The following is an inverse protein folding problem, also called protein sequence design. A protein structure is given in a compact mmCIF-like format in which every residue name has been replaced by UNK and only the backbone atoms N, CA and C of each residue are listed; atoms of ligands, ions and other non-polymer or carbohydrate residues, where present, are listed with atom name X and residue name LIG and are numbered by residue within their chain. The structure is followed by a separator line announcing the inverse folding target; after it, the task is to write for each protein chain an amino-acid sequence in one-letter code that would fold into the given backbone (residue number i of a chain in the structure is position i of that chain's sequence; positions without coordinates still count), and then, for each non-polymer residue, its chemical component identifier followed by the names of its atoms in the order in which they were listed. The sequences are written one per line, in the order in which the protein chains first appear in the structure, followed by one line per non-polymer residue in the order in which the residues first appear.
data_IF_569236706441
#
_entry.id   IF_569236706441
#
_cell.length_a   1.000
_cell.length_b   1.000
_cell.length_c   1.000
_cell.angle_alpha   90.00
_cell.angle_beta   90.00
_cell.angle_gamma   90.00
#
_symmetry.space_group_name_H-M   'P 1'
#
loop_
_entity.id
_entity.type
_entity.pdbx_description
1 polymer ?
#
# COMPACT_ATOMS: atom_id res chain seq x y z
N UNK A 1 31.24 -49.23 17.96
CA UNK A 1 30.67 -48.57 16.88
C UNK A 1 30.39 -47.11 17.15
N UNK A 2 30.86 -46.00 16.25
CA UNK A 2 31.23 -44.79 16.08
C UNK A 2 29.70 -44.30 15.37
N UNK A 3 28.46 -43.22 16.34
CA UNK A 3 27.46 -42.88 15.57
C UNK A 3 28.01 -41.37 14.85
N UNK A 4 28.19 -41.45 13.59
CA UNK A 4 28.34 -40.54 12.79
C UNK A 4 27.49 -39.28 13.09
N UNK A 5 27.88 -37.75 13.08
CA UNK A 5 27.00 -37.02 13.50
C UNK A 5 26.81 -36.61 12.14
N UNK A 6 25.93 -36.09 11.98
CA UNK A 6 25.12 -35.64 10.41
C UNK A 6 25.84 -34.34 9.91
N UNK A 7 26.21 -34.38 8.45
CA UNK A 7 26.89 -33.17 8.42
C UNK A 7 25.70 -31.87 8.25
N UNK A 8 25.75 -31.08 8.61
CA UNK A 8 25.08 -29.65 8.84
C UNK A 8 25.30 -29.16 7.23
N UNK A 9 23.83 -29.19 6.74
CA UNK A 9 24.29 -28.71 4.90
C UNK A 9 24.76 -27.64 5.09
N UNK A 10 24.61 -26.74 3.70
CA UNK A 10 25.20 -25.19 3.51
C UNK A 10 24.28 -24.08 3.95
N UNK A 11 24.75 -23.44 5.01
CA UNK A 11 24.25 -22.58 5.57
C UNK A 11 23.80 -21.53 4.43
N UNK A 12 21.90 -21.30 4.43
CA UNK A 12 21.59 -19.98 3.31
C UNK A 12 22.14 -18.70 3.96
N UNK A 13 23.05 -18.58 3.45
CA UNK A 13 23.60 -17.37 4.42
C UNK A 13 23.34 -15.69 3.88
N UNK A 14 23.26 -15.85 2.44
CA UNK A 14 22.99 -14.29 2.02
C UNK A 14 21.62 -13.94 1.54
N UNK A 15 21.12 -13.04 2.51
CA UNK A 15 19.80 -12.29 2.12
C UNK A 15 19.94 -11.19 0.58
N UNK A 16 20.94 -10.73 1.07
CA UNK A 16 21.46 -9.21 0.16
C UNK A 16 21.72 -9.76 -1.56
N UNK A 17 22.06 -11.65 -1.51
CA UNK A 17 22.52 -12.11 -2.75
C UNK A 17 21.33 -12.58 -2.98
N UNK A 18 19.98 -12.96 -2.42
CA UNK A 18 19.01 -13.60 -2.72
C UNK A 18 17.77 -12.37 -3.48
N UNK A 19 18.12 -11.58 -2.33
CA UNK A 19 17.22 -9.98 -2.97
C UNK A 19 17.56 -9.38 -4.38
N UNK A 20 19.14 -9.52 -4.64
CA UNK A 20 19.77 -9.19 -5.50
C UNK A 20 19.86 -9.94 -6.93
N UNK A 21 19.35 -11.14 -6.91
CA UNK A 21 18.90 -12.31 -7.60
C UNK A 21 17.74 -12.50 -7.74
N UNK A 22 16.46 -12.13 -7.24
CA UNK A 22 14.84 -11.80 -7.48
C UNK A 22 14.52 -13.15 -6.78
N UNK A 23 15.60 -14.20 -6.11
CA UNK A 23 15.13 -15.33 -5.32
C UNK A 23 14.31 -15.20 -3.75
N UNK A 24 14.00 -13.99 -3.93
CA UNK A 24 13.59 -13.86 -1.89
C UNK A 24 12.47 -14.04 -2.29
N UNK A 25 11.57 -14.99 -1.45
CA UNK A 25 10.86 -15.41 -1.75
C UNK A 25 9.85 -15.14 -0.24
N UNK A 26 8.97 -14.31 -0.04
CA UNK A 26 8.46 -13.84 1.03
C UNK A 26 7.74 -14.87 1.80
N UNK A 27 7.21 -16.35 1.77
CA UNK A 27 7.06 -17.59 1.78
C UNK A 27 7.28 -18.14 2.69
N UNK A 28 8.50 -17.87 2.14
CA UNK A 28 9.96 -18.98 2.81
C UNK A 28 10.18 -18.26 4.37
N UNK A 29 10.59 -16.47 4.29
CA UNK A 29 11.25 -16.20 4.88
C UNK A 29 9.68 -16.26 6.47
N UNK A 30 8.86 -15.90 6.15
CA UNK A 30 7.33 -16.38 7.57
C UNK A 30 7.68 -18.08 8.11
N UNK A 31 7.73 -18.75 6.78
CA UNK A 31 7.91 -20.32 7.12
C UNK A 31 9.11 -20.51 8.58
N UNK A 32 10.12 -19.96 7.71
CA UNK A 32 11.57 -20.43 8.49
C UNK A 32 11.07 -19.36 9.93
N UNK A 33 10.50 -18.37 10.00
CA UNK A 33 10.21 -17.30 11.46
C UNK A 33 9.21 -18.42 12.29
N UNK A 34 8.36 -19.48 11.79
CA UNK A 34 7.66 -20.55 13.22
C UNK A 34 8.30 -21.23 13.65
N UNK A 35 9.13 -21.61 12.54
CA UNK A 35 10.37 -22.73 12.93
C UNK A 35 11.90 -22.75 14.07
N UNK A 36 11.57 -20.93 14.22
CA UNK A 36 13.02 -20.53 14.66
C UNK A 36 12.40 -19.99 16.07
N UNK A 37 11.44 -20.14 16.81
CA UNK A 37 10.51 -19.21 17.88
C UNK A 37 11.32 -20.20 19.71
N UNK A 38 11.76 -21.26 19.37
CA UNK A 38 12.28 -21.59 20.42
C UNK A 38 13.71 -21.96 20.75
N UNK A 39 14.97 -21.33 20.11
CA UNK A 39 15.78 -21.87 19.81
C UNK A 39 17.32 -20.80 20.07
N UNK A 40 16.65 -19.27 19.39
CA UNK A 40 17.93 -18.57 18.81
C UNK A 40 17.76 -17.13 19.73
N UNK A 41 16.96 -17.30 20.57
CA UNK A 41 16.96 -15.87 21.63
C UNK A 41 18.12 -15.37 22.44
N UNK A 42 18.90 -16.53 22.23
CA UNK A 42 19.98 -15.47 23.30
C UNK A 42 21.61 -15.64 22.39
N UNK A 43 21.21 -16.10 21.40
CA UNK A 43 22.53 -15.71 20.51
C UNK A 43 22.35 -14.70 19.46
N UNK A 44 20.94 -14.55 19.25
CA UNK A 44 20.48 -13.01 18.50
C UNK A 44 20.70 -11.47 19.07
N UNK A 45 20.59 -11.50 20.55
CA UNK A 45 20.82 -10.33 21.48
C UNK A 45 22.31 -10.07 21.75
N UNK A 46 23.13 -10.80 22.00
CA UNK A 46 24.77 -11.29 21.52
C UNK A 46 24.82 -9.64 20.23
N UNK A 47 24.98 -10.64 19.39
CA UNK A 47 24.90 -9.81 17.86
C UNK A 47 24.46 -8.35 17.61
N UNK A 48 23.14 -8.10 18.03
CA UNK A 48 22.71 -6.83 18.08
C UNK A 48 22.84 -6.10 19.84
N UNK A 49 23.31 -6.51 20.33
CA UNK A 49 24.43 -5.70 21.54
C UNK A 49 25.51 -4.99 21.01
N UNK A 50 26.55 -6.09 20.43
CA UNK A 50 27.60 -5.32 20.14
C UNK A 50 27.61 -4.41 18.62
N UNK A 51 26.51 -4.65 17.62
CA UNK A 51 26.35 -3.41 17.01
C UNK A 51 25.53 -2.15 17.27
N UNK A 52 25.24 -2.32 18.64
CA UNK A 52 24.26 -1.15 19.24
C UNK A 52 25.34 -0.62 20.10
N UNK A 53 26.66 -1.40 20.43
CA UNK A 53 27.73 -0.63 21.12
C UNK A 53 28.68 0.16 20.40
N UNK A 54 29.24 -0.60 19.04
CA UNK A 54 29.90 0.41 18.26
C UNK A 54 29.07 1.62 17.41
N UNK A 55 27.91 1.67 18.19
CA UNK A 55 27.23 3.01 17.19
C UNK A 55 26.78 3.57 18.42
N UNK A 56 26.91 3.76 19.79
CA UNK A 56 26.80 4.95 20.77
C UNK A 56 28.34 5.03 20.83
N UNK A 57 29.44 4.80 20.19
CA UNK A 57 30.58 5.55 20.38
C UNK A 57 30.80 6.79 19.31
N UNK A 58 30.20 6.64 18.42
CA UNK A 58 30.00 8.13 17.23
C UNK A 58 28.64 8.55 17.46
N UNK A 59 29.12 10.07 18.05
CA UNK A 59 27.81 11.07 17.97
C UNK A 59 27.34 11.38 16.33
N UNK A 60 26.59 10.41 15.75
CA UNK A 60 26.00 10.52 14.35
C UNK A 60 25.12 12.24 14.21
N UNK A 61 25.60 12.82 13.86
CA UNK A 61 24.74 14.11 13.05
C UNK A 61 23.68 13.45 11.68
N UNK A 62 22.85 12.83 12.85
CA UNK A 62 21.41 12.67 11.56
C UNK A 62 21.17 13.18 10.42
N UNK A 63 21.02 14.59 10.75
CA UNK A 63 20.82 15.75 10.08
C UNK A 63 21.88 15.43 8.09
N UNK A 64 22.94 14.99 8.73
CA UNK A 64 24.80 14.75 7.28
C UNK A 64 23.59 13.54 6.60
N UNK A 65 22.96 12.57 7.34
CA UNK A 65 22.79 11.31 6.47
C UNK A 65 21.81 11.21 5.64
N UNK A 66 22.68 10.79 4.36
CA UNK A 66 21.40 10.41 3.02
C UNK A 66 20.11 10.14 3.31
N UNK A 67 18.75 10.78 2.40
CA UNK A 67 17.42 10.91 2.66
C UNK A 67 17.05 9.28 1.71
N UNK A 68 16.50 8.54 1.92
CA UNK A 68 16.31 7.33 1.24
C UNK A 68 14.83 7.02 1.24
N UNK A 69 13.92 7.06 -0.21
CA UNK A 69 12.79 6.62 0.03
C UNK A 69 12.00 5.12 0.21
N UNK A 70 11.32 4.73 1.11
CA UNK A 70 10.93 3.54 1.40
C UNK A 70 10.08 2.76 0.07
N UNK A 71 10.25 1.42 -0.63
CA UNK A 71 10.19 1.63 -1.82
C UNK A 71 8.95 0.08 -1.46
N UNK A 72 9.73 -0.97 -0.69
CA UNK A 72 9.13 -1.69 0.01
C UNK A 72 9.14 -2.42 0.94
N UNK A 73 8.44 -2.98 1.91
CA UNK A 73 8.95 -3.20 3.64
C UNK A 73 8.65 -4.71 3.64
N UNK A 74 9.78 -5.67 4.14
CA UNK A 74 9.75 -7.36 4.45
C UNK A 74 9.66 -7.01 6.01
N UNK A 75 9.57 -8.32 6.37
CA UNK A 75 8.78 -8.54 8.20
C UNK A 75 10.26 -7.87 8.81
N UNK A 76 11.50 -8.02 8.29
CA UNK A 76 13.21 -7.44 9.09
C UNK A 76 14.08 -6.80 8.59
N UNK A 77 13.14 -6.23 7.09
CA UNK A 77 13.68 -5.20 6.26
C UNK A 77 13.36 -3.80 5.42
N UNK A 78 13.51 -3.34 4.90
CA UNK A 78 12.95 -2.09 4.29
C UNK A 78 14.18 -2.12 2.83
N UNK A 79 13.27 -1.99 1.91
CA UNK A 79 14.26 -1.81 0.48
C UNK A 79 14.24 -0.21 0.64
N UNK A 80 15.07 0.90 0.36
CA UNK A 80 15.20 1.93 0.22
C UNK A 80 16.15 2.59 -1.04
N UNK A 81 15.50 3.35 -1.54
CA UNK A 81 15.48 3.65 -3.03
C UNK A 81 16.60 4.97 -2.35
N UNK A 82 17.61 5.64 -2.69
CA UNK A 82 18.76 6.61 -3.05
C UNK A 82 19.00 6.82 -4.20
N UNK A 83 18.56 8.07 -4.74
CA UNK A 83 19.31 8.29 -5.96
C UNK A 83 18.97 7.36 -7.49
N UNK A 84 19.74 6.29 -8.02
CA UNK A 84 19.25 5.55 -8.55
C UNK A 84 19.68 3.78 -8.01
N UNK A 85 19.43 4.07 -6.45
CA UNK A 85 20.59 2.65 -6.26
C UNK A 85 19.47 2.49 -5.11
N UNK A 86 18.63 1.05 -5.07
CA UNK A 86 18.34 0.36 -4.02
C UNK A 86 19.52 -0.36 -2.64
N UNK A 87 18.77 -0.23 -1.81
CA UNK A 87 19.31 -0.58 -0.46
C UNK A 87 18.36 -1.51 0.14
N UNK A 88 19.07 -2.62 0.96
CA UNK A 88 18.35 -3.46 1.74
C UNK A 88 18.70 -2.93 2.66
N UNK A 89 17.58 -2.08 3.61
CA UNK A 89 18.08 -1.67 5.29
C UNK A 89 17.42 -2.56 6.32
N UNK A 90 17.85 -2.43 7.67
CA UNK A 90 17.32 -2.68 9.12
C UNK A 90 16.57 -1.53 9.07
N UNK A 91 15.46 -1.88 10.34
CA UNK A 91 14.85 -0.72 11.05
C UNK A 91 15.76 -1.06 12.86
N UNK A 92 16.23 1.09 12.64
CA UNK A 92 16.65 0.72 14.22
C UNK A 92 15.58 0.03 15.24
N UNK A 93 15.78 -0.74 16.19
CA UNK A 93 14.44 -1.15 17.06
C UNK A 93 14.22 0.17 18.50
N UNK A 94 15.43 0.99 18.64
CA UNK A 94 14.75 2.15 19.30
C UNK A 94 14.02 3.07 18.67
N UNK A 95 13.74 2.79 16.83
CA UNK A 95 12.90 3.80 16.46
C UNK A 95 11.58 3.10 16.72
N UNK A 96 11.70 1.98 16.46
CA UNK A 96 10.08 0.89 16.57
C UNK A 96 9.88 1.16 17.81
N UNK A 97 10.35 1.75 19.18
CA UNK A 97 9.77 1.65 20.15
C UNK A 97 9.19 3.13 20.39
N UNK A 98 10.01 4.04 20.17
CA UNK A 98 9.82 5.24 20.68
C UNK A 98 8.85 6.20 19.72
N UNK A 99 9.13 6.06 18.32
CA UNK A 99 8.05 6.47 17.40
C UNK A 99 6.35 5.87 17.34
N UNK A 100 6.44 4.79 17.92
CA UNK A 100 5.14 4.09 17.72
C UNK A 100 4.64 3.92 16.37
N UNK A 101 5.40 3.90 15.53
CA UNK A 101 5.25 3.99 14.17
C UNK A 101 5.86 3.03 13.34
N UNK A 102 4.82 2.29 12.75
CA UNK A 102 5.91 1.28 11.73
C UNK A 102 6.01 2.06 10.40
N UNK A 103 7.33 1.78 9.98
CA UNK A 103 7.62 2.02 8.62
C UNK A 103 6.69 1.18 7.54
N UNK A 104 6.48 2.16 6.57
CA UNK A 104 5.90 2.08 5.27
C UNK A 104 6.45 2.45 4.13
N UNK A 105 5.47 2.07 3.18
CA UNK A 105 5.92 2.37 1.63
C UNK A 105 5.73 3.87 1.50
N UNK A 106 6.71 4.72 0.81
CA UNK A 106 6.27 5.95 0.43
C UNK A 106 6.96 6.73 2.00
N UNK A 107 7.52 5.76 3.15
CA UNK A 107 8.63 7.03 3.66
C UNK A 107 9.89 7.46 3.53
N UNK A 108 9.59 8.69 3.91
CA UNK A 108 11.08 9.42 3.80
C UNK A 108 12.23 8.87 4.51
N UNK A 109 13.12 8.33 5.01
CA UNK A 109 13.92 7.88 5.54
C UNK A 109 15.64 8.51 5.73
N UNK A 110 15.91 9.36 6.70
CA UNK A 110 17.67 8.96 6.84
C UNK A 110 17.95 7.92 7.54
N UNK A 111 19.05 7.24 6.37
CA UNK A 111 19.58 6.26 6.64
C UNK A 111 20.98 6.09 6.63
N UNK A 112 21.92 5.09 6.73
CA UNK A 112 23.29 5.04 6.99
C UNK A 112 24.13 3.69 6.35
N UNK A 113 24.54 3.48 5.09
CA UNK A 113 25.48 2.60 4.76
C UNK A 113 26.24 1.77 5.96
N UNK A 114 26.19 0.34 5.65
CA UNK A 114 26.88 -0.52 6.87
C UNK A 114 28.27 -0.98 5.84
N UNK A 115 29.31 -0.75 6.01
CA UNK A 115 30.28 -1.78 5.33
C UNK A 115 30.74 -2.66 6.09
N UNK A 116 29.59 -3.08 6.57
CA UNK A 116 30.23 -4.51 7.51
C UNK A 116 29.79 -5.44 6.79
N UNK A 117 30.32 -6.36 6.02
CA UNK A 117 29.82 -7.24 5.29
C UNK A 117 29.08 -8.28 6.16
N UNK A 118 28.66 -8.91 7.46
CA UNK A 118 28.34 -9.70 8.59
C UNK A 118 27.18 -9.91 8.94
N UNK A 119 26.18 -8.59 8.54
CA UNK A 119 25.08 -8.50 8.63
C UNK A 119 24.24 -8.13 7.37
N UNK A 120 24.00 -9.09 6.38
CA UNK A 120 22.80 -9.74 5.31
C UNK A 120 22.13 -8.16 4.89
N UNK A 121 22.11 -6.82 5.24
CA UNK A 121 21.70 -5.52 5.36
C UNK A 121 22.82 -4.44 4.97
N UNK A 122 22.16 -3.81 3.91
CA UNK A 122 23.33 -2.55 3.56
C UNK A 122 23.35 -1.35 4.29
N UNK A 123 22.38 -1.03 4.95
CA UNK A 123 22.21 0.04 5.67
C UNK A 123 21.18 0.00 6.87
N UNK A 124 21.39 0.99 7.82
CA UNK A 124 20.20 1.10 8.96
C UNK A 124 19.58 2.49 9.25
N UNK A 125 18.23 2.26 8.94
CA UNK A 125 17.25 3.49 9.20
C UNK A 125 17.49 3.83 10.41
N UNK A 126 17.91 5.21 10.49
CA UNK A 126 18.03 6.02 11.79
C UNK A 126 16.85 6.65 12.02
N UNK A 127 16.30 7.60 11.25
CA UNK A 127 15.24 8.23 11.38
C UNK A 127 13.84 7.95 10.29
N UNK A 128 12.89 8.23 10.32
CA UNK A 128 11.91 8.30 9.54
C UNK A 128 11.68 10.10 9.39
N UNK A 129 11.18 10.38 8.20
CA UNK A 129 11.06 11.84 7.87
C UNK A 129 9.27 12.09 8.09
N UNK A 130 9.36 13.50 8.61
CA UNK A 130 8.06 13.84 8.95
C UNK A 130 7.06 13.52 7.85
N UNK A 131 5.41 13.31 7.90
CA UNK A 131 4.99 12.22 6.53
C UNK A 131 4.21 13.61 5.99
N UNK A 132 3.70 13.88 5.17
CA UNK A 132 3.04 14.94 4.56
C UNK A 132 1.68 14.46 4.80
N UNK A 133 1.19 13.13 3.36
CA UNK A 133 0.25 12.62 3.94
C UNK A 133 0.65 10.95 4.19
N UNK A 134 -0.72 10.42 4.97
CA UNK A 134 -0.84 9.16 5.21
C UNK A 134 -2.53 8.32 4.50
N UNK A 135 -2.27 6.78 4.45
CA UNK A 135 -3.46 5.81 4.05
C UNK A 135 -3.06 4.80 5.83
N UNK A 136 -4.15 4.76 6.43
CA UNK A 136 -4.06 3.48 6.92
C UNK A 136 -4.83 2.28 6.38
N UNK A 137 -4.78 1.15 7.44
CA UNK A 137 -5.96 0.35 7.09
C UNK A 137 -6.58 0.17 8.59
N UNK A 138 -8.04 -0.07 8.57
CA UNK A 138 -8.77 -0.19 9.60
C UNK A 138 -8.45 -1.62 10.04
N UNK A 139 -8.56 -1.51 11.43
CA UNK A 139 -8.03 -2.98 12.32
C UNK A 139 -9.40 -4.15 12.41
N UNK A 140 -9.74 -5.19 12.00
CA UNK A 140 -10.82 -5.62 12.20
C UNK A 140 -11.13 -6.12 13.61
N UNK A 141 -10.23 -6.43 14.50
CA UNK A 141 -10.41 -6.76 15.64
C UNK A 141 -10.15 -5.11 16.70
N UNK A 142 -9.23 -3.92 16.55
CA UNK A 142 -9.36 -3.16 17.53
C UNK A 142 -9.35 -1.63 16.34
N UNK A 143 -10.85 -1.36 16.55
CA UNK A 143 -11.33 0.17 15.60
C UNK A 143 -10.25 1.07 15.95
N UNK A 144 -9.99 1.07 16.98
CA UNK A 144 -8.89 2.27 17.97
C UNK A 144 -7.62 2.28 17.22
N UNK A 145 -6.75 1.24 16.85
CA UNK A 145 -5.51 1.33 16.40
C UNK A 145 -5.74 1.47 14.65
N UNK A 146 -5.09 2.47 14.44
CA UNK A 146 -4.76 2.52 12.78
C UNK A 146 -3.57 2.48 12.80
N UNK A 147 -3.65 1.77 11.71
CA UNK A 147 -1.95 1.10 11.01
C UNK A 147 -1.24 1.53 9.91
N UNK A 148 -0.80 2.67 9.82
CA UNK A 148 -0.32 3.18 8.45
C UNK A 148 0.23 2.15 7.37
N UNK A 149 0.12 2.46 6.04
CA UNK A 149 -0.31 1.15 5.10
C UNK A 149 0.86 1.87 4.17
N UNK A 150 0.48 3.40 3.79
CA UNK A 150 1.07 4.07 2.78
C UNK A 150 1.30 5.35 3.39
N UNK A 151 2.67 6.16 2.99
CA UNK A 151 3.03 7.51 3.43
C UNK A 151 3.35 8.16 2.07
N UNK A 152 3.37 9.80 1.80
CA UNK A 152 3.65 10.41 0.95
C UNK A 152 3.04 10.48 -0.31
N UNK A 153 1.81 9.92 -0.38
CA UNK A 153 1.49 10.04 -1.93
C UNK A 153 0.60 11.31 -2.08
N UNK A 154 0.50 11.81 -3.32
CA UNK A 154 0.06 13.17 -3.58
C UNK A 154 -1.28 12.61 -3.98
N UNK A 155 -2.01 11.34 -4.67
CA UNK A 155 -3.39 11.09 -4.71
C UNK A 155 -3.56 9.77 -4.74
N UNK A 156 -4.80 9.37 -4.59
CA UNK A 156 -5.35 7.98 -4.74
C UNK A 156 -6.29 8.09 -6.16
N UNK A 157 -6.08 6.34 -6.72
CA UNK A 157 -6.64 6.37 -7.92
C UNK A 157 -7.92 5.57 -7.56
N UNK A 158 -8.98 6.02 -7.33
CA UNK A 158 -9.85 4.90 -6.90
C UNK A 158 -10.48 4.20 -7.99
N UNK A 159 -10.39 2.92 -8.48
CA UNK A 159 -10.86 2.19 -9.63
C UNK A 159 -11.81 1.34 -9.05
N UNK A 160 -12.80 2.07 -10.12
CA UNK A 160 -14.51 0.36 -10.37
C UNK A 160 -14.61 -0.14 -11.51
N UNK A 161 -15.15 -0.96 -11.52
CA UNK A 161 -15.59 -1.51 -13.02
C UNK A 161 -17.23 -1.29 -13.28
N UNK A 162 -17.50 -0.74 -14.69
CA UNK A 162 -18.79 -0.59 -14.68
C UNK A 162 -19.59 -1.92 -14.38
N UNK A 163 -19.37 -3.38 -14.60
CA UNK A 163 -19.61 -4.50 -14.72
C UNK A 163 -18.43 -5.50 -14.06
N UNK A 164 -18.81 -6.53 -13.34
CA UNK A 164 -17.81 -7.75 -12.74
C UNK A 164 -16.70 -7.47 -12.58
N UNK A 165 -16.60 -6.60 -10.96
CA UNK A 165 -17.73 -6.57 -10.31
C UNK A 165 -18.52 -5.51 -10.27
N UNK A 166 -19.69 -5.19 -9.86
CA UNK A 166 -20.46 -4.19 -9.67
C UNK A 166 -19.54 -2.69 -9.13
N UNK A 167 -20.05 -1.84 -9.64
CA UNK A 167 -19.88 -0.56 -8.82
C UNK A 167 -20.20 -0.57 -7.31
N UNK A 168 -19.47 -0.31 -6.56
CA UNK A 168 -20.21 0.00 -5.20
C UNK A 168 -19.48 1.45 -4.68
N UNK A 169 -20.89 2.14 -5.17
CA UNK A 169 -20.54 3.58 -4.58
C UNK A 169 -20.15 3.78 -3.41
N UNK A 170 -20.55 3.27 -2.30
CA UNK A 170 -20.84 3.58 -0.98
C UNK A 170 -19.51 3.20 -0.58
N UNK A 171 -18.58 2.09 -1.28
CA UNK A 171 -17.20 2.16 -0.85
C UNK A 171 -16.18 3.14 -1.33
N UNK A 172 -16.76 3.71 -2.82
CA UNK A 172 -15.83 4.42 -3.54
C UNK A 172 -16.13 5.82 -2.74
N UNK A 173 -17.23 6.06 -1.75
CA UNK A 173 -17.31 7.22 -1.17
C UNK A 173 -16.29 7.09 0.12
N UNK A 174 -16.44 5.89 0.72
CA UNK A 174 -15.96 5.35 2.46
C UNK A 174 -14.16 6.01 1.40
N UNK A 175 -13.86 5.34 0.26
CA UNK A 175 -12.28 5.86 -0.08
C UNK A 175 -11.88 7.17 -0.47
N UNK A 176 -13.09 7.88 -1.08
CA UNK A 176 -12.62 9.54 -1.03
C UNK A 176 -12.64 10.39 0.88
N UNK A 177 -13.53 9.74 1.56
CA UNK A 177 -13.10 9.85 2.89
C UNK A 177 -11.59 9.53 3.12
N UNK A 178 -11.51 8.69 2.80
CA UNK A 178 -9.80 7.59 3.46
C UNK A 178 -9.00 9.01 2.66
N UNK A 179 -9.28 9.29 1.53
CA UNK A 179 -8.32 9.95 0.78
C UNK A 179 -8.13 11.48 1.26
N UNK A 180 -9.19 12.10 1.36
CA UNK A 180 -9.47 13.66 2.41
C UNK A 180 -8.88 13.14 3.49
N UNK A 181 -8.79 12.54 4.38
CA UNK A 181 -8.22 12.39 5.44
C UNK A 181 -7.50 12.36 5.67
N UNK A 182 -6.08 11.55 4.45
CA UNK A 182 -5.24 11.24 4.42
C UNK A 182 -4.29 12.40 3.47
N UNK A 183 -4.87 13.33 2.97
CA UNK A 183 -4.52 14.46 2.68
C UNK A 183 -3.87 14.28 1.62
N UNK A 184 -4.59 13.27 0.52
CA UNK A 184 -4.29 12.59 -0.98
C UNK A 184 -5.50 13.28 -1.64
N UNK A 185 -5.23 13.58 -3.18
CA UNK A 185 -6.27 13.81 -3.86
C UNK A 185 -6.78 12.45 -4.69
N UNK A 186 -8.13 12.86 -4.15
CA UNK A 186 -8.98 11.49 -4.99
C UNK A 186 -9.06 11.56 -6.64
N UNK A 187 -8.99 10.39 -7.67
CA UNK A 187 -9.16 10.32 -8.50
C UNK A 187 -10.28 9.05 -8.98
N UNK A 188 -11.11 9.45 -9.74
CA UNK A 188 -12.19 8.06 -9.26
C UNK A 188 -12.32 7.56 -11.02
N UNK A 189 -11.94 6.34 -11.22
CA UNK A 189 -11.69 5.69 -12.72
C UNK A 189 -12.74 4.35 -12.54
N UNK A 190 -13.71 4.58 -13.51
CA UNK A 190 -14.78 3.81 -14.22
C UNK A 190 -14.16 2.70 -15.24
N UNK A 191 -13.45 1.67 -14.76
CA UNK A 191 -12.90 1.04 -16.16
C UNK A 191 -13.59 -0.18 -16.62
N UNK A 192 -13.57 -0.87 -17.66
CA UNK A 192 -14.64 -1.72 -18.29
C UNK A 192 -15.43 -1.26 -19.01
N UNK A 193 -15.59 0.32 -19.86
CA UNK A 193 -16.89 0.48 -20.12
C UNK A 193 -17.14 -0.03 -21.47
N UNK A 194 -15.74 -0.73 -21.83
CA UNK A 194 -16.46 -1.61 -23.21
C UNK A 194 -17.37 -2.54 -23.15
N UNK A 195 -17.70 -2.91 -21.90
CA UNK A 195 -18.85 -3.39 -21.74
C UNK A 195 -19.99 -3.04 -21.67
N UNK A 196 -19.90 -1.79 -21.89
CA UNK A 196 -21.60 -1.05 -21.99
C UNK A 196 -21.82 -1.42 -23.48
N UNK A 197 -20.88 -1.94 -24.31
CA UNK A 197 -21.84 -1.83 -26.02
C UNK A 197 -22.21 -3.84 -26.03
N UNK A 198 -21.46 -4.36 -24.96
CA UNK A 198 -21.80 -5.78 -25.61
C UNK A 198 -22.35 -6.97 -24.15
N UNK A 199 -22.70 -6.22 -22.84
CA UNK A 199 -23.54 -7.09 -21.82
C UNK A 199 -24.16 -5.73 -21.13
N UNK A 200 -25.51 -6.49 -21.21
CA UNK A 200 -26.96 -5.67 -20.71
C UNK A 200 -27.03 -5.13 -19.16
N UNK A 201 -26.64 -6.10 -18.42
CA UNK A 201 -26.04 -5.64 -17.03
C UNK A 201 -25.56 -4.27 -16.96
N UNK A 202 -24.02 -4.23 -18.04
CA UNK A 202 -23.08 -3.23 -17.65
C UNK A 202 -24.12 -1.78 -18.36
N UNK A 203 -24.82 -2.29 -18.89
CA UNK A 203 -25.78 -1.47 -19.80
C UNK A 203 -26.62 -0.70 -18.68
N UNK A 204 -27.33 -1.75 -18.16
CA UNK A 204 -28.13 -1.32 -17.23
C UNK A 204 -27.62 -0.60 -16.02
N UNK A 205 -26.40 -0.67 -15.43
CA UNK A 205 -25.27 0.26 -14.45
C UNK A 205 -25.32 1.73 -15.44
N UNK A 206 -25.30 2.15 -16.61
CA UNK A 206 -25.28 3.16 -17.16
C UNK A 206 -25.65 4.32 -16.62
N UNK A 207 -27.08 4.38 -16.69
CA UNK A 207 -27.42 5.76 -15.86
C UNK A 207 -27.50 6.47 -14.91
N UNK A 208 -27.50 5.29 -13.73
CA UNK A 208 -26.56 5.31 -11.91
C UNK A 208 -24.96 5.92 -12.59
N UNK A 209 -24.66 5.47 -13.34
CA UNK A 209 -22.65 5.79 -13.32
C UNK A 209 -22.98 7.05 -13.96
N UNK A 210 -23.48 7.11 -15.01
CA UNK A 210 -23.45 8.83 -15.31
C UNK A 210 -23.71 10.08 -14.59
N UNK A 211 -24.82 9.57 -13.82
CA UNK A 211 -24.97 10.59 -12.77
C UNK A 211 -24.61 10.45 -11.53
N UNK A 212 -23.68 9.50 -10.85
CA UNK A 212 -22.71 9.56 -9.99
C UNK A 212 -21.36 10.36 -10.14
N UNK A 213 -20.97 10.00 -11.37
CA UNK A 213 -19.56 10.14 -12.14
C UNK A 213 -19.76 11.89 -12.14
N UNK A 214 -21.24 12.45 -13.20
CA UNK A 214 -21.39 13.90 -12.99
C UNK A 214 -21.60 14.65 -11.70
N UNK A 215 -22.06 14.41 -10.47
CA UNK A 215 -21.96 14.63 -9.37
C UNK A 215 -20.62 15.00 -8.64
N UNK A 216 -19.73 13.61 -9.15
CA UNK A 216 -18.51 13.76 -8.61
C UNK A 216 -17.73 14.91 -9.28
N UNK A 217 -17.47 14.99 -10.23
CA UNK A 217 -17.24 16.21 -10.97
C UNK A 217 -17.84 17.59 -10.76
N UNK A 218 -18.83 17.35 -10.63
CA UNK A 218 -19.43 18.96 -10.74
C UNK A 218 -19.51 19.44 -9.31
N UNK A 219 -20.24 18.33 -8.37
CA UNK A 219 -20.86 19.17 -6.95
C UNK A 219 -19.01 19.03 -6.15
N UNK A 220 -18.59 17.81 -6.21
CA UNK A 220 -17.63 17.73 -5.48
C UNK A 220 -15.86 17.82 -6.09
N UNK A 221 -15.99 18.56 -6.96
CA UNK A 221 -14.53 18.90 -7.87
C UNK A 221 -13.68 17.73 -8.09
N UNK A 222 -14.16 16.28 -7.80
CA UNK A 222 -13.70 15.19 -8.15
C UNK A 222 -12.76 14.76 -9.66
N UNK A 223 -11.69 14.89 -10.03
CA UNK A 223 -11.69 14.46 -11.43
C UNK A 223 -11.79 12.88 -11.09
N UNK A 224 -12.91 12.51 -12.54
CA UNK A 224 -13.11 11.69 -12.87
C UNK A 224 -12.62 10.97 -14.31
N UNK A 225 -11.87 9.77 -14.82
CA UNK A 225 -11.79 9.26 -15.56
C UNK A 225 -12.56 7.88 -16.33
N UNK A 226 -12.75 7.65 -17.48
CA UNK A 226 -13.10 6.42 -17.88
C UNK A 226 -12.46 5.27 -18.65
N UNK A 227 -12.36 4.56 -18.81
CA UNK A 227 -11.37 3.73 -19.31
C UNK A 227 -11.55 2.20 -19.43
N UNK A 228 -11.19 1.84 -20.69
CA UNK A 228 -11.11 0.10 -21.24
C UNK A 228 -9.80 -0.09 -21.30
N UNK A 229 -9.06 -1.03 -21.04
CA UNK A 229 -7.66 -1.56 -21.03
C UNK A 229 -7.80 -2.14 -22.82
N UNK A 230 -9.11 -2.77 -22.67
CA UNK A 230 -9.61 -3.83 -23.73
C UNK A 230 -9.41 -2.93 -25.12
N UNK A 231 -10.26 -1.62 -25.07
CA UNK A 231 -10.21 -0.79 -26.77
C UNK A 231 -8.99 0.02 -26.58
N UNK A 232 -8.49 0.43 -25.24
CA UNK A 232 -7.56 1.61 -24.90
C UNK A 232 -8.24 2.94 -24.93
N UNK A 233 -9.39 2.68 -24.66
CA UNK A 233 -10.03 4.02 -24.24
C UNK A 233 -9.89 4.56 -23.28
N UNK A 234 -9.30 6.27 -22.89
CA UNK A 234 -9.11 6.67 -21.31
C UNK A 234 -7.77 6.47 -20.99
N UNK A 235 -6.90 5.47 -21.63
CA UNK A 235 -5.57 5.77 -21.08
C UNK A 235 -4.84 6.48 -21.49
N UNK A 236 -5.15 7.30 -22.07
CA UNK A 236 -3.97 8.40 -21.98
C UNK A 236 -4.52 9.42 -21.18
N UNK A 237 -5.55 10.20 -21.11
CA UNK A 237 -6.18 10.75 -19.80
C UNK A 237 -5.69 10.25 -18.26
N UNK A 238 -5.93 8.90 -18.53
CA UNK A 238 -5.08 8.36 -17.23
C UNK A 238 -3.65 8.52 -17.06
N UNK A 239 -2.87 8.28 -17.96
CA UNK A 239 -1.55 8.33 -17.79
C UNK A 239 -1.42 9.61 -17.30
N UNK A 240 -1.95 10.65 -18.36
CA UNK A 240 -1.34 12.26 -18.06
C UNK A 240 -2.37 12.55 -16.14
N UNK A 241 -2.53 12.57 -15.64
CA UNK A 241 -3.28 11.76 -14.44
C UNK A 241 -2.13 11.36 -13.63
N UNK A 242 -1.31 10.10 -14.09
CA UNK A 242 -0.37 9.44 -12.98
C UNK A 242 0.91 10.12 -13.34
N UNK A 243 1.28 10.81 -14.14
CA UNK A 243 2.18 11.35 -14.50
C UNK A 243 3.03 12.70 -13.27
N UNK A 244 4.36 12.63 -12.96
CA UNK A 244 4.96 12.91 -12.15
C UNK A 244 3.96 13.22 -10.62
N UNK A 245 3.05 12.23 -10.19
CA UNK A 245 2.32 12.43 -9.09
C UNK A 245 2.92 10.79 -8.47
N UNK A 246 2.82 10.58 -7.34
CA UNK A 246 3.21 9.17 -6.38
C UNK A 246 1.35 9.17 -6.42
N UNK A 247 0.95 7.93 -6.60
CA UNK A 247 -0.52 7.63 -7.08
C UNK A 247 -0.97 6.26 -6.30
N UNK A 248 -1.45 6.15 -4.99
CA UNK A 248 -1.81 5.05 -4.39
C UNK A 248 -3.14 4.24 -5.53
N UNK A 249 -3.03 2.81 -5.36
CA UNK A 249 -4.31 2.30 -6.22
C UNK A 249 -4.85 1.92 -5.33
N UNK A 250 -6.17 2.17 -5.31
CA UNK A 250 -7.61 1.42 -4.59
C UNK A 250 -8.64 0.92 -5.74
N UNK A 251 -9.46 0.51 -5.02
CA UNK A 251 -10.42 -0.47 -5.25
C UNK A 251 -10.69 -1.39 -5.13
N UNK A 252 -11.71 -2.61 -5.60
CA UNK A 252 -12.13 -3.76 -5.19
C UNK A 252 -11.38 -4.50 -5.92
N UNK A 253 -11.09 -5.92 -5.73
CA UNK A 253 -10.86 -7.11 -6.58
C UNK A 253 -11.85 -7.36 -7.84
N UNK A 254 -10.67 -7.52 -9.14
CA UNK A 254 -11.07 -7.63 -10.34
C UNK A 254 -11.67 -6.52 -10.59
N UNK A 255 -11.43 -5.21 -10.54
CA UNK A 255 -11.80 -3.81 -10.78
C UNK A 255 -10.89 -3.46 -12.29
N UNK A 256 -9.31 -4.42 -12.32
CA UNK A 256 -8.85 -3.81 -13.21
C UNK A 256 -7.28 -3.03 -13.01
N UNK A 257 -7.23 -2.98 -11.64
CA UNK A 257 -6.09 -1.99 -11.57
C UNK A 257 -5.11 -2.36 -11.71
N UNK A 258 -4.43 -3.54 -11.78
CA UNK A 258 -2.88 -3.77 -12.43
C UNK A 258 -3.12 -3.77 -13.23
N UNK A 259 -4.20 -4.16 -14.46
CA UNK A 259 -4.19 -4.44 -15.68
C UNK A 259 -3.83 -2.80 -16.41
N UNK A 260 -5.00 -2.08 -16.00
CA UNK A 260 -4.58 -0.30 -15.87
C UNK A 260 -3.18 0.09 -16.59
N UNK A 261 -2.56 -0.55 -14.94
CA UNK A 261 -1.32 -0.10 -14.56
C UNK A 261 -0.31 -0.50 -15.35
N UNK A 262 -0.39 -1.68 -16.35
CA UNK A 262 0.13 -2.52 -17.16
C UNK A 262 -0.46 -2.10 -18.74
N UNK A 263 -1.42 -1.61 -18.31
CA UNK A 263 -1.42 -0.75 -20.23
C UNK A 263 -0.90 -0.03 -20.32
N UNK A 264 -0.56 0.82 -19.52
CA UNK A 264 -0.15 2.28 -19.56
C UNK A 264 1.73 1.97 -19.61
N UNK A 265 2.13 1.40 -18.76
CA UNK A 265 3.40 0.58 -18.84
C UNK A 265 3.55 -0.83 -18.59
N UNK A 266 3.67 -1.43 -19.78
CA UNK A 266 4.07 -2.76 -20.30
C UNK A 266 4.99 -3.56 -19.41
N UNK A 267 6.13 -2.78 -18.99
CA UNK A 267 7.36 -3.19 -18.27
C UNK A 267 7.82 -3.45 -16.76
N UNK A 268 6.05 -3.17 -16.35
CA UNK A 268 5.99 -3.25 -14.74
C UNK A 268 6.22 -4.50 -14.59
N UNK A 269 6.97 -4.63 -13.56
CA UNK A 269 6.95 -6.39 -12.89
C UNK A 269 5.73 -6.44 -11.39
N UNK A 270 4.57 -5.87 -12.27
CA UNK A 270 3.15 -6.10 -11.82
C UNK A 270 2.78 -7.23 -11.71
N UNK A 271 2.48 -8.32 -10.75
CA UNK A 271 1.63 -9.54 -10.25
C UNK A 271 0.47 -9.17 -10.63
N UNK A 272 -0.37 -10.18 -12.21
CA UNK A 272 -2.13 -9.61 -12.41
C UNK A 272 -1.92 -11.18 -11.74
N UNK A 273 -2.92 -10.79 -10.77
CA UNK A 273 -3.79 -12.50 -10.14
C UNK A 273 -4.51 -12.48 -11.54
N UNK A 274 -4.59 -13.76 -11.69
CA UNK A 274 -6.07 -14.13 -12.72
C UNK A 274 -7.53 -14.19 -12.07
N UNK A 275 -8.37 -13.83 -12.66
CA UNK A 275 -9.46 -13.73 -12.06
C UNK A 275 -10.01 -15.32 -11.70
N UNK A 276 -9.75 -15.81 -10.46
CA UNK A 276 -10.37 -16.76 -10.70
C UNK A 276 -11.62 -17.03 -9.81
N UNK A 277 -12.41 -17.75 -10.58
CA UNK A 277 -14.19 -18.22 -10.43
C UNK A 277 -14.04 -19.27 -9.34
N UNK A 278 -12.85 -19.42 -8.45
CA UNK A 278 -12.88 -20.59 -7.40
C UNK A 278 -12.12 -19.91 -6.33
N UNK A 279 -12.94 -20.05 -5.53
CA UNK A 279 -12.48 -19.83 -3.48
C UNK A 279 -11.85 -21.21 -3.16
N UNK A 280 -10.20 -20.87 -3.91
CA UNK A 280 -9.59 -21.63 -3.27
C UNK A 280 -9.04 -21.08 -2.23
N UNK A 281 -9.32 -21.18 -0.63
CA UNK A 281 -8.71 -20.67 0.42
C UNK A 281 -7.35 -21.50 0.11
N UNK A 282 -6.04 -20.74 0.60
CA UNK A 282 -4.94 -21.35 1.42
C UNK A 282 -4.01 -20.72 0.11
N UNK A 283 -4.03 -19.68 -0.41
CA UNK A 283 -2.26 -19.17 -0.85
C UNK A 283 -2.29 -17.73 -0.33
N UNK A 284 -1.50 -17.33 0.74
CA UNK A 284 -1.23 -15.87 0.51
C UNK A 284 -0.77 -15.48 -0.27
N UNK A 285 -0.86 -14.66 -0.97
CA UNK A 285 -0.72 -13.57 -2.27
C UNK A 285 -0.17 -12.59 -1.24
N UNK A 286 1.19 -11.96 -1.54
CA UNK A 286 1.66 -10.76 -1.54
C UNK A 286 1.22 -9.58 -0.73
N UNK A 287 1.34 -9.55 0.87
CA UNK A 287 0.63 -8.49 1.31
C UNK A 287 1.53 -7.34 1.52
N UNK A 288 2.42 -7.04 0.85
CA UNK A 288 3.35 -5.88 1.61
C UNK A 288 2.52 -5.02 -0.11
N UNK A 289 2.53 -3.88 0.45
CA UNK A 289 2.57 -2.60 -0.73
C UNK A 289 3.80 -2.55 -0.91
N UNK A 290 3.86 -2.24 -2.41
CA UNK A 290 5.04 -1.96 -3.34
C UNK A 290 5.07 -0.69 -4.27
N UNK A 291 6.10 0.22 -3.70
CA UNK A 291 6.07 1.39 -5.29
C UNK A 291 6.91 1.06 -5.79
N UNK A 292 6.33 1.47 -7.48
CA UNK A 292 6.86 1.33 -8.86
C UNK A 292 6.62 2.72 -9.57
N UNK A 293 7.84 3.18 -10.13
CA UNK A 293 8.05 4.14 -11.17
C UNK A 293 7.36 3.59 -12.05
N UNK A 294 6.69 4.73 -12.81
CA UNK A 294 6.43 4.76 -14.06
C UNK A 294 7.03 5.36 -15.28
N UNK A 295 7.38 4.59 -16.42
CA UNK A 295 8.04 5.03 -17.50
C UNK A 295 7.48 6.48 -18.04
N UNK A 296 6.42 6.92 -17.66
CA UNK A 296 5.80 8.75 -18.21
C UNK A 296 6.35 9.36 -17.50
N UNK A 297 7.07 9.12 -16.52
CA UNK A 297 7.14 9.51 -15.27
C UNK A 297 5.95 9.56 -13.92
N UNK A 298 6.38 10.15 -12.55
CA UNK A 298 5.51 9.28 -11.30
C UNK A 298 5.62 8.14 -11.12
N UNK A 299 4.85 7.31 -10.16
CA UNK A 299 5.12 6.41 -9.76
C UNK A 299 3.16 5.84 -9.26
N UNK A 300 3.44 4.27 -8.88
CA UNK A 300 1.92 4.10 -8.87
C UNK A 300 2.85 3.05 -7.25
N UNK A 301 1.78 3.26 -6.41
CA UNK A 301 1.81 2.02 -5.15
C UNK A 301 0.72 1.10 -4.73
N UNK A 302 0.98 0.28 -5.54
CA UNK A 302 0.19 -1.03 -5.56
C UNK A 302 -0.05 -1.59 -3.92
N UNK A 303 -0.89 -1.69 -3.43
CA UNK A 303 -1.54 -2.24 -2.12
C UNK A 303 -2.61 -3.53 -2.35
N UNK A 304 -1.94 -4.88 -2.42
CA UNK A 304 -2.35 -5.81 -2.25
C UNK A 304 -3.34 -6.38 -1.22
N UNK A 305 -4.42 -6.75 -0.88
CA UNK A 305 -4.56 -7.37 0.48
C UNK A 305 -5.74 -6.46 0.99
N UNK A 306 -5.56 -4.76 0.59
CA UNK A 306 -6.16 -4.22 1.40
C UNK A 306 -7.87 -3.85 0.99
N UNK A 307 -8.55 -4.68 1.70
CA UNK A 307 -10.10 -4.54 1.43
C UNK A 307 -10.63 -3.45 1.93
N UNK A 308 -10.47 -2.56 2.86
CA UNK A 308 -10.92 -1.38 3.53
C UNK A 308 -9.65 -0.46 4.05
N UNK A 309 -9.58 0.74 3.30
CA UNK A 309 -8.79 1.58 4.31
C UNK A 309 -9.33 2.42 5.29
N UNK A 310 -8.54 2.69 6.30
CA UNK A 310 -8.76 3.19 7.57
C UNK A 310 -9.12 4.77 7.64
N UNK A 311 -9.78 5.23 8.37
CA UNK A 311 -10.50 6.60 8.27
C UNK A 311 -9.77 7.54 9.22
N UNK A 312 -8.79 8.10 8.74
CA UNK A 312 -7.56 8.55 9.79
C UNK A 312 -8.25 9.90 10.06
N UNK A 313 -8.67 9.60 11.84
CA UNK A 313 -8.38 11.33 12.42
C UNK A 313 -10.39 11.17 11.98
N UNK A 314 -10.85 10.55 11.36
CA UNK A 314 -12.95 10.59 10.97
C UNK A 314 -13.28 9.88 11.96
N UNK A 315 -14.06 10.64 12.86
CA UNK A 315 -15.20 10.38 14.14
C UNK A 315 -16.54 10.04 13.19
N UNK A 316 -17.77 9.60 14.30
CA UNK A 316 -19.04 10.27 14.33
C UNK A 316 -19.02 11.52 13.75
N UNK A 317 -18.36 12.47 14.98
CA UNK A 317 -18.97 14.04 15.29
C UNK A 317 -18.13 14.89 13.95
N UNK A 318 -17.10 14.12 13.12
CA UNK A 318 -16.27 15.31 12.09
C UNK A 318 -16.65 14.58 11.23
N UNK A 319 -17.61 13.57 10.98
CA UNK A 319 -17.83 12.72 9.67
C UNK A 319 -18.35 13.36 8.45
N UNK A 320 -19.12 14.69 9.15
CA UNK A 320 -19.81 15.76 8.07
C UNK A 320 -18.88 16.36 7.46
N UNK A 321 -17.95 16.72 7.88
CA UNK A 321 -17.10 17.57 7.70
C UNK A 321 -16.82 17.31 6.08
N UNK A 322 -16.58 15.88 5.94
CA UNK A 322 -16.02 14.89 4.59
C UNK A 322 -17.46 14.58 3.68
N UNK A 323 -18.50 14.92 3.70
CA UNK A 323 -19.64 15.47 3.06
C UNK A 323 -20.32 16.61 2.64
N UNK A 324 -19.60 17.93 2.55
CA UNK A 324 -20.31 19.04 2.76
C UNK A 324 -21.48 19.66 1.45
N UNK A 325 -21.33 18.44 0.49
CA UNK A 325 -22.73 18.58 -0.52
C UNK A 325 -23.93 17.68 0.75
N UNK A 326 -23.67 17.29 1.49
CA UNK A 326 -25.25 17.07 2.02
C UNK A 326 -26.52 18.08 2.68
N UNK A 327 -26.12 19.25 2.99
CA UNK A 327 -26.61 20.48 3.00
C UNK A 327 -27.57 20.85 1.87
N UNK A 328 -27.31 20.37 0.57
CA UNK A 328 -27.91 20.75 -0.35
C UNK A 328 -28.05 20.12 -1.44
N UNK A 329 -29.33 19.44 -1.01
CA UNK A 329 -30.22 18.69 -1.92
C UNK A 329 -29.54 17.25 -2.19
N UNK A 330 -28.44 16.72 -1.51
CA UNK A 330 -27.71 15.44 -2.34
C UNK A 330 -28.65 14.08 -2.60
N UNK A 331 -28.28 13.28 -3.32
CA UNK A 331 -29.00 12.39 -4.02
C UNK A 331 -29.26 10.93 -3.18
N UNK A 332 -30.09 10.55 -2.77
CA UNK A 332 -30.39 9.70 -2.36
C UNK A 332 -29.45 8.51 -2.23
N UNK A 333 -28.31 8.14 -2.95
CA UNK A 333 -27.13 7.18 -2.45
C UNK A 333 -26.24 7.83 -2.32
N UNK A 334 -26.10 9.14 -1.92
CA UNK A 334 -25.44 10.08 -1.59
C UNK A 334 -25.17 9.69 0.44
N UNK A 335 -26.70 10.53 0.63
CA UNK A 335 -27.15 10.29 2.09
C UNK A 335 -26.76 8.59 2.52
N UNK A 336 -27.07 6.99 1.62
CA UNK A 336 -27.12 5.93 1.78
C UNK A 336 -25.26 6.16 2.73
N UNK A 337 -24.88 6.60 1.39
CA UNK A 337 -23.15 6.18 1.95
C UNK A 337 -22.88 6.88 3.08
N UNK A 338 -22.67 8.14 3.25
CA UNK A 338 -22.80 8.68 4.59
C UNK A 338 -23.57 7.59 5.91
N UNK A 339 -24.46 7.15 5.80
CA UNK A 339 -25.06 6.70 6.87
C UNK A 339 -24.34 5.39 7.12
N UNK A 340 -23.68 4.96 6.41
CA UNK A 340 -23.48 3.42 6.39
C UNK A 340 -21.97 4.03 6.34
N UNK A 341 -21.33 4.94 6.64
CA UNK A 341 -20.13 4.80 6.86
C UNK A 341 -20.10 5.77 8.39
N UNK A 342 -21.19 6.55 8.65
CA UNK A 342 -21.53 6.75 10.32
C UNK A 342 -21.54 5.27 11.08
N UNK A 343 -22.67 4.44 10.48
CA UNK A 343 -22.80 3.14 11.50
C UNK A 343 -22.02 2.49 11.40
N UNK A 344 -20.88 2.21 10.21
CA UNK A 344 -19.20 1.78 11.16
C UNK A 344 -18.29 2.42 11.85
N UNK A 345 -18.57 3.56 11.87
CA UNK A 345 -17.58 4.70 12.79
C UNK A 345 -17.92 4.21 14.74
N UNK A 346 -19.50 4.08 14.80
CA UNK A 346 -20.57 4.06 15.76
C UNK A 346 -20.06 2.30 16.32
N UNK A 347 -20.10 1.30 15.70
CA UNK A 347 -19.50 0.01 15.70
C UNK A 347 -18.45 -0.66 16.39
N UNK A 348 -17.02 0.66 15.62
CA UNK A 348 -16.09 0.91 15.85
C UNK A 348 -15.51 1.38 17.72
N UNK A 349 -16.53 1.84 18.39
CA UNK A 349 -15.94 2.53 19.76
C UNK A 349 -16.12 1.45 20.41
N UNK A 350 -15.75 0.43 21.23
CA UNK A 350 -15.51 -0.07 22.47
C UNK A 350 -16.34 0.19 23.57
N UNK A 351 -17.19 -0.79 23.51
CA UNK A 351 -18.09 -1.12 25.09
C UNK A 351 -17.38 -0.68 26.54
#
# INVERSE_FOLDING_TARGET
MSRGNPKKGPREKDLTARWKSGALDEDRVDAQQRFNRRGKFHQRNKTARTVQRRVAENVLDIETLPVGLVIQVFSLFCEVRSDTKSHLCVVRRTLLKTAGTQIVVGDRVRFRLCNDAGNNAEGVIERIEPRQTILTRADSFKAIEQHPIVANAGQMLIVASIWAPFPRWGLIDRMLVAAQSGKLTPVVCLNKIDLLTSDTEAMAQQPLADEVLAYYTGRLGIRTVRTSVKTRQGLDELSSLLKEQVTVLAGHSGVGKSSLVLAIDPNLDLRVAPVSRVHLKGRHTTTSARHYDLAVGGAVIDTPGVKLFGLWGVTADNLESFFPDLADDAPEWRWQSYQRILASLHRARPR
#
